data_IF_838584170326
#
_entry.id   IF_838584170326
#
_cell.length_a   1.000
_cell.length_b   1.000
_cell.length_c   1.000
_cell.angle_alpha   90.00
_cell.angle_beta   90.00
_cell.angle_gamma   90.00
#
_symmetry.space_group_name_H-M   'P 1'
#
loop_
_entity.id
_entity.type
_entity.pdbx_description
1 polymer ?
2 non-polymer ?
3 non-polymer ?
4 non-polymer ?
5 water ?
#
# COMPACT_ATOMS: atom_id res chain seq x y z
N UNK A 37 -19.34 1.02 -15.99
CA UNK A 37 -18.53 -0.10 -16.55
C UNK A 37 -17.29 -0.42 -15.71
N UNK A 38 -17.17 -1.70 -15.31
CA UNK A 38 -16.02 -2.16 -14.52
C UNK A 38 -14.75 -2.08 -15.36
N UNK A 39 -13.58 -2.20 -14.73
CA UNK A 39 -12.33 -2.11 -15.47
C UNK A 39 -11.44 -3.35 -15.37
N UNK A 40 -10.99 -3.81 -16.52
CA UNK A 40 -10.12 -4.98 -16.56
C UNK A 40 -8.72 -4.51 -16.90
N UNK A 41 -7.82 -4.65 -15.95
CA UNK A 41 -6.44 -4.28 -16.12
C UNK A 41 -5.73 -5.57 -16.54
N UNK A 42 -5.04 -5.52 -17.68
CA UNK A 42 -4.33 -6.68 -18.20
C UNK A 42 -2.82 -6.47 -18.10
N UNK A 43 -2.14 -7.22 -17.24
CA UNK A 43 -0.69 -7.09 -17.15
C UNK A 43 -0.11 -7.71 -18.43
N UNK A 44 1.07 -7.23 -18.82
CA UNK A 44 1.76 -7.71 -20.02
C UNK A 44 3.25 -7.61 -19.74
N UNK A 45 3.98 -8.65 -20.11
CA UNK A 45 5.40 -8.65 -19.87
C UNK A 45 6.03 -10.00 -19.65
N UNK A 46 7.36 -10.03 -19.77
CA UNK A 46 8.13 -11.25 -19.58
C UNK A 46 8.20 -11.62 -18.11
N UNK A 47 8.47 -12.90 -17.83
CA UNK A 47 8.57 -13.38 -16.45
C UNK A 47 9.72 -12.65 -15.73
N UNK A 48 9.46 -12.20 -14.50
CA UNK A 48 10.47 -11.49 -13.68
C UNK A 48 10.76 -10.06 -14.13
N UNK A 49 9.75 -9.41 -14.74
CA UNK A 49 9.89 -8.03 -15.16
C UNK A 49 9.10 -7.06 -14.26
N UNK A 50 8.77 -7.50 -13.05
CA UNK A 50 8.04 -6.65 -12.12
C UNK A 50 6.54 -6.60 -12.30
N UNK A 51 6.04 -7.36 -13.26
CA UNK A 51 4.61 -7.43 -13.60
C UNK A 51 3.72 -7.76 -12.38
N UNK A 52 4.14 -8.71 -11.57
CA UNK A 52 3.38 -9.11 -10.39
C UNK A 52 3.53 -8.10 -9.26
N UNK A 53 4.72 -7.53 -9.14
CA UNK A 53 5.02 -6.51 -8.13
C UNK A 53 4.10 -5.30 -8.34
N UNK A 54 3.94 -4.89 -9.59
CA UNK A 54 3.09 -3.78 -9.97
C UNK A 54 1.64 -4.15 -9.76
N UNK A 55 1.31 -5.39 -10.10
CA UNK A 55 -0.07 -5.87 -9.95
C UNK A 55 -0.50 -5.76 -8.46
N UNK A 56 0.43 -6.06 -7.57
CA UNK A 56 0.15 -6.00 -6.14
C UNK A 56 0.03 -4.59 -5.62
N UNK A 57 0.97 -3.72 -5.96
CA UNK A 57 0.94 -2.32 -5.54
C UNK A 57 -0.36 -1.67 -6.01
N UNK A 58 -0.74 -1.91 -7.26
CA UNK A 58 -1.94 -1.32 -7.85
C UNK A 58 -3.26 -1.78 -7.19
N UNK A 59 -3.29 -3.06 -6.81
CA UNK A 59 -4.45 -3.64 -6.16
C UNK A 59 -4.56 -3.05 -4.76
N UNK A 60 -3.43 -2.95 -4.06
CA UNK A 60 -3.34 -2.38 -2.71
C UNK A 60 -3.77 -0.90 -2.71
N UNK A 61 -3.15 -0.10 -3.58
CA UNK A 61 -3.48 1.33 -3.67
C UNK A 61 -4.96 1.50 -3.96
N UNK A 62 -5.49 0.82 -4.99
CA UNK A 62 -6.89 0.95 -5.32
C UNK A 62 -7.82 0.56 -4.17
N UNK A 63 -7.47 -0.50 -3.44
CA UNK A 63 -8.28 -0.92 -2.32
C UNK A 63 -8.22 0.13 -1.20
N UNK A 64 -7.02 0.62 -0.90
CA UNK A 64 -6.81 1.62 0.14
C UNK A 64 -7.70 2.83 -0.05
N UNK A 65 -7.80 3.35 -1.28
CA UNK A 65 -8.63 4.51 -1.60
C UNK A 65 -10.10 4.14 -1.84
N UNK A 66 -10.46 2.91 -1.48
CA UNK A 66 -11.84 2.46 -1.61
C UNK A 66 -12.43 1.97 -2.92
N UNK A 67 -11.59 1.49 -3.84
CA UNK A 67 -12.08 0.94 -5.10
C UNK A 67 -11.89 -0.58 -4.97
N UNK A 68 -12.99 -1.33 -4.77
CA UNK A 68 -12.88 -2.79 -4.64
C UNK A 68 -12.16 -3.42 -5.84
N UNK A 69 -10.98 -3.96 -5.54
CA UNK A 69 -10.13 -4.54 -6.56
C UNK A 69 -9.49 -5.82 -6.11
N UNK A 70 -9.31 -6.74 -7.06
CA UNK A 70 -8.68 -8.03 -6.83
C UNK A 70 -7.82 -8.38 -8.03
N UNK A 71 -6.70 -9.06 -7.76
CA UNK A 71 -5.77 -9.48 -8.80
C UNK A 71 -5.94 -10.97 -9.03
N UNK A 72 -5.61 -11.42 -10.23
CA UNK A 72 -5.73 -12.82 -10.59
C UNK A 72 -4.43 -13.30 -11.25
N UNK A 73 -3.58 -13.95 -10.45
CA UNK A 73 -2.28 -14.47 -10.88
C UNK A 73 -2.41 -15.86 -11.51
N UNK A 74 -2.27 -15.92 -12.83
CA UNK A 74 -2.40 -17.16 -13.58
C UNK A 74 -1.39 -18.22 -13.16
N UNK A 75 -0.21 -17.77 -12.74
CA UNK A 75 0.80 -18.72 -12.28
C UNK A 75 0.37 -19.42 -11.00
N UNK A 76 -0.34 -18.71 -10.14
CA UNK A 76 -0.81 -19.29 -8.89
C UNK A 76 -1.89 -20.31 -9.20
N UNK A 77 -2.75 -20.01 -10.17
CA UNK A 77 -3.79 -20.96 -10.56
C UNK A 77 -3.14 -22.25 -11.02
N UNK A 78 -2.08 -22.12 -11.81
CA UNK A 78 -1.34 -23.28 -12.31
C UNK A 78 -0.78 -24.07 -11.14
N UNK A 79 -0.18 -23.36 -10.20
CA UNK A 79 0.37 -24.03 -9.02
C UNK A 79 -0.69 -24.82 -8.27
N UNK A 80 -1.85 -24.21 -8.07
CA UNK A 80 -2.93 -24.86 -7.35
C UNK A 80 -3.50 -26.05 -8.09
N UNK A 81 -3.48 -25.99 -9.42
CA UNK A 81 -4.02 -27.07 -10.21
C UNK A 81 -3.08 -28.25 -10.39
N UNK A 82 -1.82 -28.00 -10.71
CA UNK A 82 -0.87 -29.08 -10.92
C UNK A 82 -0.35 -29.68 -9.63
N UNK A 83 -0.04 -28.84 -8.65
CA UNK A 83 0.43 -29.30 -7.35
C UNK A 83 1.72 -30.14 -7.38
N UNK A 84 2.45 -30.03 -8.48
CA UNK A 84 3.69 -30.76 -8.63
C UNK A 84 4.69 -29.86 -9.35
N UNK A 85 5.97 -30.08 -9.10
CA UNK A 85 7.03 -29.29 -9.73
C UNK A 85 7.04 -29.41 -11.25
N UNK A 86 7.20 -28.27 -11.93
CA UNK A 86 7.24 -28.23 -13.38
C UNK A 86 8.50 -27.56 -13.90
N UNK A 87 9.23 -28.25 -14.79
CA UNK A 87 10.45 -27.73 -15.42
C UNK A 87 10.05 -26.80 -16.58
N UNK A 88 11.05 -26.20 -17.24
CA UNK A 88 10.79 -25.27 -18.34
C UNK A 88 10.04 -25.94 -19.49
N UNK A 89 10.24 -27.25 -19.63
CA UNK A 89 9.59 -28.05 -20.66
C UNK A 89 8.07 -27.91 -20.61
N UNK A 90 7.56 -27.74 -19.41
CA UNK A 90 6.13 -27.58 -19.18
C UNK A 90 5.60 -26.34 -19.86
N UNK A 91 6.49 -25.36 -20.05
CA UNK A 91 6.14 -24.08 -20.67
C UNK A 91 6.43 -23.93 -22.15
N UNK A 92 6.91 -25.01 -22.80
CA UNK A 92 7.21 -24.96 -24.23
C UNK A 92 5.94 -24.87 -25.07
N UNK A 93 5.95 -24.03 -26.12
CA UNK A 93 4.82 -23.82 -27.04
C UNK A 93 4.33 -25.06 -27.78
N UNK A 94 5.16 -26.10 -27.82
CA UNK A 94 4.80 -27.33 -28.51
C UNK A 94 4.40 -28.42 -27.52
N UNK A 95 4.60 -28.16 -26.23
CA UNK A 95 4.27 -29.09 -25.17
C UNK A 95 2.75 -29.15 -25.01
N UNK A 96 2.12 -30.14 -25.66
CA UNK A 96 0.67 -30.24 -25.60
C UNK A 96 -0.01 -30.45 -24.27
N UNK A 97 0.72 -30.95 -23.27
CA UNK A 97 0.10 -31.12 -21.96
C UNK A 97 0.16 -29.82 -21.18
N UNK A 98 1.35 -29.20 -21.13
CA UNK A 98 1.53 -27.96 -20.42
C UNK A 98 0.78 -26.83 -21.10
N UNK A 99 0.50 -27.00 -22.38
CA UNK A 99 -0.22 -26.00 -23.15
C UNK A 99 -1.67 -26.01 -22.73
N UNK A 100 -2.24 -27.19 -22.53
CA UNK A 100 -3.63 -27.31 -22.13
C UNK A 100 -3.88 -26.82 -20.72
N UNK A 101 -2.93 -27.10 -19.84
CA UNK A 101 -3.03 -26.71 -18.44
C UNK A 101 -2.94 -25.19 -18.24
N UNK A 102 -1.97 -24.58 -18.91
CA UNK A 102 -1.81 -23.14 -18.83
C UNK A 102 -3.03 -22.45 -19.45
N UNK A 103 -3.61 -23.10 -20.46
CA UNK A 103 -4.78 -22.56 -21.15
C UNK A 103 -6.06 -22.68 -20.34
N UNK A 104 -6.17 -23.72 -19.52
CA UNK A 104 -7.36 -23.89 -18.69
C UNK A 104 -7.24 -23.08 -17.40
N UNK A 105 -6.00 -22.85 -16.95
CA UNK A 105 -5.74 -22.02 -15.78
C UNK A 105 -6.06 -20.56 -16.14
N UNK A 106 -5.66 -20.15 -17.34
CA UNK A 106 -5.94 -18.82 -17.82
C UNK A 106 -7.44 -18.61 -17.98
N UNK A 107 -8.16 -19.62 -18.45
CA UNK A 107 -9.60 -19.46 -18.60
C UNK A 107 -10.29 -19.48 -17.25
N UNK A 108 -9.72 -20.20 -16.28
CA UNK A 108 -10.30 -20.27 -14.95
C UNK A 108 -10.18 -18.89 -14.28
N UNK A 109 -9.01 -18.27 -14.45
CA UNK A 109 -8.73 -16.95 -13.91
C UNK A 109 -9.68 -15.92 -14.49
N UNK A 110 -9.91 -16.00 -15.79
CA UNK A 110 -10.82 -15.07 -16.46
C UNK A 110 -12.27 -15.29 -16.06
N UNK A 111 -12.62 -16.52 -15.70
CA UNK A 111 -13.99 -16.81 -15.29
C UNK A 111 -14.20 -16.10 -13.94
N UNK A 112 -13.18 -16.21 -13.09
CA UNK A 112 -13.21 -15.60 -11.79
C UNK A 112 -13.23 -14.06 -11.86
N UNK A 113 -12.55 -13.49 -12.86
CA UNK A 113 -12.54 -12.06 -13.08
C UNK A 113 -13.98 -11.67 -13.35
N UNK A 114 -14.64 -12.49 -14.17
CA UNK A 114 -16.02 -12.27 -14.56
C UNK A 114 -16.97 -12.36 -13.37
N UNK A 115 -16.73 -13.34 -12.50
CA UNK A 115 -17.56 -13.52 -11.32
C UNK A 115 -17.42 -12.33 -10.38
N UNK A 116 -16.17 -11.92 -10.15
CA UNK A 116 -15.85 -10.79 -9.27
C UNK A 116 -16.49 -9.49 -9.77
N UNK A 117 -16.25 -9.13 -11.03
CA UNK A 117 -16.78 -7.91 -11.61
C UNK A 117 -18.27 -7.90 -11.98
N UNK A 118 -18.84 -9.06 -12.29
CA UNK A 118 -20.24 -9.11 -12.67
C UNK A 118 -21.21 -9.68 -11.66
N UNK A 119 -20.68 -10.36 -10.64
CA UNK A 119 -21.52 -10.96 -9.62
C UNK A 119 -21.20 -10.48 -8.21
N UNK A 120 -19.90 -10.30 -7.90
CA UNK A 120 -19.47 -9.90 -6.57
C UNK A 120 -19.35 -8.40 -6.25
N UNK A 121 -19.63 -7.55 -7.25
CA UNK A 121 -19.56 -6.10 -7.06
C UNK A 121 -18.20 -5.46 -7.20
N UNK A 122 -17.24 -6.19 -7.77
CA UNK A 122 -15.89 -5.68 -7.96
C UNK A 122 -15.87 -4.56 -8.99
N UNK A 123 -14.92 -3.65 -8.83
CA UNK A 123 -14.80 -2.53 -9.78
C UNK A 123 -13.64 -2.70 -10.73
N UNK A 124 -12.52 -3.20 -10.21
CA UNK A 124 -11.32 -3.38 -11.02
C UNK A 124 -10.72 -4.77 -10.78
N UNK A 125 -10.44 -5.48 -11.87
CA UNK A 125 -9.84 -6.81 -11.82
C UNK A 125 -8.48 -6.71 -12.50
N UNK A 126 -7.43 -7.16 -11.82
CA UNK A 126 -6.11 -7.13 -12.42
C UNK A 126 -5.71 -8.53 -12.88
N UNK A 127 -5.64 -8.72 -14.20
CA UNK A 127 -5.26 -9.99 -14.81
C UNK A 127 -3.77 -10.10 -14.94
N UNK A 128 -3.14 -10.78 -13.99
CA UNK A 128 -1.71 -10.94 -14.01
C UNK A 128 -1.26 -12.22 -14.74
N UNK A 129 -0.67 -12.01 -15.92
CA UNK A 129 -0.14 -13.09 -16.74
C UNK A 129 0.78 -12.38 -17.72
N UNK A 130 1.68 -13.14 -18.35
CA UNK A 130 2.64 -12.62 -19.32
C UNK A 130 1.96 -11.88 -20.43
N UNK A 131 0.89 -12.47 -20.99
CA UNK A 131 0.13 -11.86 -22.07
C UNK A 131 1.03 -11.18 -23.14
N UNK A 132 2.06 -11.91 -23.56
CA UNK A 132 3.05 -11.41 -24.49
C UNK A 132 2.79 -11.39 -25.99
N UNK A 133 1.65 -11.89 -26.46
CA UNK A 133 1.37 -11.88 -27.90
C UNK A 133 0.11 -11.09 -28.21
N UNK A 134 0.00 -10.56 -29.42
CA UNK A 134 -1.16 -9.78 -29.81
C UNK A 134 -2.43 -10.61 -29.85
N UNK A 135 -2.31 -11.85 -30.29
CA UNK A 135 -3.44 -12.76 -30.37
C UNK A 135 -4.07 -12.87 -28.99
N UNK A 136 -3.24 -13.20 -28.00
CA UNK A 136 -3.68 -13.33 -26.61
C UNK A 136 -4.32 -12.04 -26.12
N UNK A 137 -3.62 -10.93 -26.29
CA UNK A 137 -4.11 -9.62 -25.85
C UNK A 137 -5.45 -9.27 -26.46
N UNK A 138 -5.67 -9.67 -27.71
CA UNK A 138 -6.93 -9.41 -28.42
C UNK A 138 -8.07 -10.31 -27.90
N UNK A 139 -7.72 -11.47 -27.36
CA UNK A 139 -8.73 -12.38 -26.83
C UNK A 139 -9.26 -11.81 -25.54
N UNK A 140 -8.32 -11.46 -24.65
CA UNK A 140 -8.63 -10.87 -23.35
C UNK A 140 -9.45 -9.60 -23.54
N UNK A 141 -9.07 -8.81 -24.54
CA UNK A 141 -9.77 -7.57 -24.84
C UNK A 141 -11.20 -7.88 -25.25
N UNK A 142 -11.39 -8.95 -26.02
CA UNK A 142 -12.72 -9.35 -26.44
C UNK A 142 -13.50 -9.93 -25.27
N UNK A 143 -12.78 -10.51 -24.31
CA UNK A 143 -13.42 -11.05 -23.13
C UNK A 143 -14.04 -9.87 -22.40
N UNK A 144 -13.26 -8.80 -22.26
CA UNK A 144 -13.73 -7.61 -21.58
C UNK A 144 -14.90 -7.01 -22.32
N UNK A 145 -14.78 -6.95 -23.64
CA UNK A 145 -15.81 -6.41 -24.52
C UNK A 145 -17.13 -7.16 -24.44
N UNK A 146 -17.07 -8.50 -24.33
CA UNK A 146 -18.25 -9.36 -24.23
C UNK A 146 -18.94 -9.21 -22.87
N UNK A 147 -18.15 -8.86 -21.85
CA UNK A 147 -18.69 -8.69 -20.49
C UNK A 147 -18.97 -7.23 -20.08
N UNK A 148 -18.85 -6.30 -21.02
CA UNK A 148 -19.12 -4.90 -20.73
C UNK A 148 -18.10 -4.19 -19.86
N UNK A 149 -16.82 -4.56 -19.99
CA UNK A 149 -15.75 -3.93 -19.23
C UNK A 149 -14.92 -3.05 -20.15
N UNK A 150 -14.13 -2.17 -19.56
CA UNK A 150 -13.22 -1.32 -20.32
C UNK A 150 -11.89 -2.00 -20.02
N UNK A 151 -11.09 -2.25 -21.05
CA UNK A 151 -9.80 -2.92 -20.86
C UNK A 151 -8.63 -1.92 -20.95
N UNK A 152 -7.65 -2.11 -20.07
CA UNK A 152 -6.47 -1.24 -20.02
C UNK A 152 -5.22 -2.07 -19.78
N UNK A 153 -4.24 -1.97 -20.68
CA UNK A 153 -3.01 -2.75 -20.58
C UNK A 153 -1.86 -2.08 -19.84
N UNK A 154 -1.15 -2.89 -19.05
CA UNK A 154 0.00 -2.41 -18.28
C UNK A 154 1.14 -3.37 -18.53
N UNK A 155 2.08 -2.93 -19.37
CA UNK A 155 3.25 -3.71 -19.74
C UNK A 155 4.49 -3.30 -18.97
N UNK A 156 5.20 -4.26 -18.40
CA UNK A 156 6.42 -3.97 -17.67
C UNK A 156 7.61 -4.51 -18.44
N UNK A 157 8.57 -3.64 -18.72
CA UNK A 157 9.76 -4.00 -19.51
C UNK A 157 11.04 -3.62 -18.83
N UNK A 158 11.84 -4.59 -18.40
CA UNK A 158 13.12 -4.25 -17.79
C UNK A 158 14.24 -4.46 -18.79
N UNK A 159 15.25 -3.60 -18.69
CA UNK A 159 16.41 -3.64 -19.57
C UNK A 159 17.64 -3.35 -18.71
N UNK A 160 17.41 -2.74 -17.55
CA UNK A 160 18.46 -2.44 -16.59
C UNK A 160 18.98 -3.78 -16.06
N UNK A 161 20.26 -4.11 -16.33
CA UNK A 161 20.92 -5.35 -15.91
C UNK A 161 20.72 -5.71 -14.45
N UNK A 162 21.09 -4.81 -13.55
CA UNK A 162 20.97 -5.01 -12.11
C UNK A 162 19.54 -5.33 -11.69
N UNK A 163 18.57 -4.66 -12.30
CA UNK A 163 17.15 -4.88 -12.00
C UNK A 163 16.78 -6.32 -12.37
N UNK A 164 17.03 -6.65 -13.63
CA UNK A 164 16.75 -7.96 -14.20
C UNK A 164 17.41 -9.12 -13.45
N UNK A 165 18.70 -8.96 -13.14
CA UNK A 165 19.47 -9.98 -12.44
C UNK A 165 19.02 -10.17 -11.00
N UNK A 166 18.61 -9.06 -10.36
CA UNK A 166 18.16 -9.12 -8.97
C UNK A 166 16.77 -9.75 -8.90
N UNK A 167 15.95 -9.48 -9.90
CA UNK A 167 14.60 -10.01 -9.98
C UNK A 167 14.62 -11.53 -10.05
N UNK A 168 15.57 -12.07 -10.79
CA UNK A 168 15.71 -13.51 -10.92
C UNK A 168 16.11 -14.12 -9.58
N UNK A 169 16.95 -13.41 -8.83
CA UNK A 169 17.39 -13.89 -7.51
C UNK A 169 16.19 -13.80 -6.55
N UNK A 170 15.39 -12.74 -6.69
CA UNK A 170 14.20 -12.55 -5.86
C UNK A 170 13.21 -13.68 -6.17
N UNK A 171 13.12 -14.05 -7.45
CA UNK A 171 12.23 -15.12 -7.92
C UNK A 171 12.76 -16.47 -7.45
N UNK A 172 14.08 -16.62 -7.45
CA UNK A 172 14.71 -17.86 -7.05
C UNK A 172 14.64 -18.09 -5.55
N UNK A 173 14.61 -17.02 -4.77
CA UNK A 173 14.58 -17.16 -3.32
C UNK A 173 13.18 -17.07 -2.73
N UNK A 174 12.23 -16.55 -3.51
CA UNK A 174 10.88 -16.37 -3.01
C UNK A 174 9.75 -17.05 -3.76
N UNK A 175 10.00 -17.50 -4.98
CA UNK A 175 8.95 -18.17 -5.74
C UNK A 175 8.75 -19.61 -5.24
N UNK A 176 7.50 -20.04 -5.06
CA UNK A 176 7.23 -21.39 -4.58
C UNK A 176 7.64 -22.43 -5.64
N UNK A 177 7.79 -21.95 -6.88
CA UNK A 177 8.19 -22.78 -8.01
C UNK A 177 9.60 -23.31 -7.88
N UNK A 178 10.47 -22.54 -7.22
CA UNK A 178 11.86 -22.92 -7.07
C UNK A 178 12.38 -23.25 -5.67
N UNK A 179 11.52 -23.91 -4.91
CA UNK A 179 11.84 -24.32 -3.55
C UNK A 179 12.57 -25.66 -3.56
N UNK A 180 13.61 -25.78 -2.73
CA UNK A 180 14.39 -27.02 -2.61
C UNK A 180 14.98 -27.40 -3.96
N UNK A 181 15.36 -26.39 -4.74
CA UNK A 181 15.95 -26.60 -6.04
C UNK A 181 17.39 -26.11 -6.01
N UNK A 182 18.26 -26.79 -6.77
CA UNK A 182 19.65 -26.38 -6.85
C UNK A 182 19.69 -24.97 -7.46
N UNK A 183 20.55 -24.12 -6.88
CA UNK A 183 20.71 -22.74 -7.33
C UNK A 183 20.91 -22.60 -8.83
N UNK A 184 22.00 -23.18 -9.33
CA UNK A 184 22.34 -23.10 -10.76
C UNK A 184 21.29 -23.75 -11.66
N UNK A 185 20.75 -24.88 -11.21
CA UNK A 185 19.73 -25.60 -11.98
C UNK A 185 18.43 -24.79 -12.07
N UNK A 186 18.05 -24.14 -10.97
CA UNK A 186 16.85 -23.32 -10.92
C UNK A 186 17.01 -22.08 -11.81
N UNK A 187 18.14 -21.40 -11.66
CA UNK A 187 18.41 -20.21 -12.47
C UNK A 187 18.36 -20.55 -13.95
N UNK A 188 19.07 -21.60 -14.33
CA UNK A 188 19.12 -22.02 -15.73
C UNK A 188 17.73 -22.36 -16.24
N UNK A 189 16.98 -23.07 -15.42
CA UNK A 189 15.62 -23.47 -15.77
C UNK A 189 14.71 -22.26 -15.99
N UNK A 190 14.70 -21.32 -15.04
CA UNK A 190 13.87 -20.13 -15.17
C UNK A 190 14.30 -19.37 -16.42
N UNK A 191 15.61 -19.32 -16.63
CA UNK A 191 16.24 -18.64 -17.76
C UNK A 191 15.66 -19.19 -19.06
N UNK A 192 15.46 -20.50 -19.10
CA UNK A 192 14.88 -21.15 -20.27
C UNK A 192 13.38 -20.92 -20.35
N UNK A 193 12.74 -20.69 -19.20
CA UNK A 193 11.30 -20.42 -19.19
C UNK A 193 11.03 -19.04 -19.79
N UNK A 194 11.88 -18.08 -19.45
CA UNK A 194 11.73 -16.72 -19.97
C UNK A 194 11.88 -16.80 -21.50
N UNK A 195 12.80 -17.64 -21.97
CA UNK A 195 13.02 -17.82 -23.40
C UNK A 195 11.74 -18.28 -24.07
N UNK A 196 10.97 -19.12 -23.37
CA UNK A 196 9.71 -19.62 -23.89
C UNK A 196 8.72 -18.52 -24.19
N UNK A 197 8.91 -17.37 -23.55
CA UNK A 197 8.03 -16.23 -23.78
C UNK A 197 8.64 -15.20 -24.72
N UNK A 198 9.96 -15.07 -24.67
CA UNK A 198 10.69 -14.10 -25.48
C UNK A 198 10.60 -14.19 -26.99
N UNK A 199 10.54 -15.40 -27.52
CA UNK A 199 10.50 -15.59 -28.97
C UNK A 199 9.27 -15.14 -29.73
N UNK A 200 8.10 -15.19 -29.11
CA UNK A 200 6.88 -14.75 -29.76
C UNK A 200 6.40 -13.44 -29.13
N UNK A 201 7.24 -12.87 -28.26
CA UNK A 201 6.94 -11.63 -27.55
C UNK A 201 6.84 -10.43 -28.48
N UNK A 202 5.73 -9.70 -28.36
CA UNK A 202 5.46 -8.49 -29.14
C UNK A 202 5.02 -7.38 -28.16
N UNK A 203 5.90 -6.42 -27.88
CA UNK A 203 5.54 -5.32 -26.97
C UNK A 203 4.40 -4.56 -27.58
N UNK A 204 3.74 -3.70 -26.80
CA UNK A 204 2.63 -2.92 -27.31
C UNK A 204 3.20 -1.92 -28.32
N UNK A 205 2.63 -1.90 -29.52
CA UNK A 205 3.15 -1.01 -30.57
C UNK A 205 2.44 0.33 -30.70
N UNK A 206 3.18 1.33 -31.17
CA UNK A 206 2.67 2.69 -31.36
C UNK A 206 1.57 2.78 -32.41
N UNK A 207 1.69 1.95 -33.44
CA UNK A 207 0.74 1.96 -34.54
C UNK A 207 -0.25 0.78 -34.50
N UNK A 208 0.27 -0.43 -34.29
CA UNK A 208 -0.54 -1.64 -34.24
C UNK A 208 -1.57 -1.57 -33.15
N UNK A 209 -1.17 -1.01 -32.00
CA UNK A 209 -2.06 -0.91 -30.86
C UNK A 209 -2.50 0.50 -30.53
N UNK A 210 -2.67 1.33 -31.57
CA UNK A 210 -3.09 2.72 -31.39
C UNK A 210 -4.53 2.87 -30.86
N UNK A 211 -5.34 1.82 -31.02
CA UNK A 211 -6.73 1.84 -30.56
C UNK A 211 -6.93 1.23 -29.18
N UNK A 212 -5.84 0.87 -28.50
CA UNK A 212 -5.92 0.27 -27.17
C UNK A 212 -5.41 1.20 -26.08
N UNK A 213 -6.06 1.18 -24.93
CA UNK A 213 -5.64 1.99 -23.79
C UNK A 213 -4.56 1.24 -23.05
N UNK A 214 -3.41 1.87 -22.83
CA UNK A 214 -2.39 1.16 -22.10
C UNK A 214 -1.30 2.07 -21.64
N UNK A 215 -0.42 1.50 -20.82
CA UNK A 215 0.76 2.19 -20.33
C UNK A 215 1.90 1.17 -20.31
N UNK A 216 3.04 1.57 -20.85
CA UNK A 216 4.21 0.73 -20.91
C UNK A 216 5.22 1.33 -19.96
N UNK A 217 5.63 0.54 -18.98
CA UNK A 217 6.58 0.96 -17.98
C UNK A 217 7.92 0.35 -18.34
N UNK A 218 8.91 1.19 -18.62
CA UNK A 218 10.23 0.70 -18.95
C UNK A 218 11.16 0.89 -17.78
N UNK A 219 11.47 -0.22 -17.13
CA UNK A 219 12.32 -0.24 -15.94
C UNK A 219 11.59 0.57 -14.88
N UNK A 220 10.77 -0.12 -14.10
CA UNK A 220 9.95 0.48 -13.04
C UNK A 220 10.37 1.88 -12.53
N UNK A 221 9.59 2.90 -12.90
CA UNK A 221 9.87 4.26 -12.47
C UNK A 221 10.79 5.14 -13.31
N UNK A 222 11.28 4.61 -14.43
CA UNK A 222 12.17 5.34 -15.32
C UNK A 222 11.49 6.06 -16.48
N UNK A 223 10.89 5.28 -17.39
CA UNK A 223 10.21 5.84 -18.56
C UNK A 223 8.85 5.22 -18.74
N UNK A 224 7.97 5.90 -19.47
CA UNK A 224 6.61 5.44 -19.73
C UNK A 224 6.14 5.88 -21.07
N UNK A 225 5.21 5.11 -21.64
CA UNK A 225 4.59 5.44 -22.91
C UNK A 225 3.15 5.19 -22.54
N UNK A 226 2.29 6.14 -22.83
CA UNK A 226 0.89 6.04 -22.48
C UNK A 226 0.04 6.27 -23.70
N UNK A 227 -1.01 5.49 -23.85
CA UNK A 227 -1.88 5.62 -25.01
C UNK A 227 -3.36 5.50 -24.66
N UNK A 228 -4.16 6.39 -25.25
CA UNK A 228 -5.61 6.44 -25.07
C UNK A 228 -6.25 6.17 -23.71
N UNK A 229 -5.86 6.93 -22.68
CA UNK A 229 -6.47 6.79 -21.36
C UNK A 229 -7.94 7.14 -21.61
N UNK A 230 -8.82 6.17 -21.44
CA UNK A 230 -10.25 6.34 -21.72
C UNK A 230 -11.11 7.06 -20.69
N UNK A 231 -10.77 6.91 -19.41
CA UNK A 231 -11.59 7.54 -18.38
C UNK A 231 -10.85 8.06 -17.15
N UNK A 232 -11.62 8.43 -16.13
CA UNK A 232 -11.09 8.97 -14.90
C UNK A 232 -10.27 7.93 -14.14
N UNK A 233 -10.82 6.73 -14.02
CA UNK A 233 -10.12 5.68 -13.28
C UNK A 233 -8.80 5.28 -13.93
N UNK A 234 -8.78 5.20 -15.25
CA UNK A 234 -7.52 4.85 -15.94
C UNK A 234 -6.52 6.00 -15.74
N UNK A 235 -7.03 7.23 -15.73
CA UNK A 235 -6.20 8.44 -15.52
C UNK A 235 -5.50 8.43 -14.15
N UNK A 236 -6.23 7.96 -13.13
CA UNK A 236 -5.70 7.86 -11.78
C UNK A 236 -4.76 6.69 -11.65
N UNK A 237 -5.08 5.57 -12.31
CA UNK A 237 -4.22 4.39 -12.27
C UNK A 237 -2.87 4.77 -12.90
N UNK A 238 -2.91 5.48 -14.03
CA UNK A 238 -1.69 5.95 -14.72
C UNK A 238 -0.88 6.87 -13.82
N UNK A 239 -1.58 7.81 -13.18
CA UNK A 239 -0.96 8.77 -12.28
C UNK A 239 -0.26 8.02 -11.15
N UNK A 240 -0.92 7.02 -10.58
CA UNK A 240 -0.32 6.24 -9.51
C UNK A 240 0.86 5.43 -10.04
N UNK A 241 0.64 4.70 -11.14
CA UNK A 241 1.69 3.87 -11.72
C UNK A 241 2.92 4.67 -12.15
N UNK A 242 2.71 5.90 -12.60
CA UNK A 242 3.81 6.77 -13.03
C UNK A 242 4.57 7.38 -11.87
N UNK A 243 4.13 7.07 -10.65
CA UNK A 243 4.79 7.63 -9.47
C UNK A 243 5.42 6.68 -8.49
N UNK A 244 5.32 5.38 -8.74
CA UNK A 244 5.94 4.38 -7.87
C UNK A 244 7.33 4.03 -8.43
N UNK A 245 8.19 3.47 -7.60
CA UNK A 245 9.54 3.12 -8.01
C UNK A 245 10.13 2.06 -7.09
N UNK A 246 11.34 1.61 -7.40
CA UNK A 246 11.99 0.58 -6.59
C UNK A 246 13.37 1.00 -6.10
N UNK A 247 13.65 2.31 -6.13
CA UNK A 247 14.92 2.87 -5.65
C UNK A 247 15.02 2.62 -4.15
N UNK A 248 16.08 1.90 -3.70
CA UNK A 248 16.24 1.62 -2.26
C UNK A 248 16.16 2.86 -1.41
N UNK A 249 15.30 2.80 -0.39
CA UNK A 249 15.07 3.90 0.53
C UNK A 249 14.21 3.48 1.73
N UNK A 250 14.11 4.36 2.71
CA UNK A 250 13.32 4.10 3.91
C UNK A 250 12.38 5.27 4.23
N UNK A 251 11.20 4.92 4.73
CA UNK A 251 10.18 5.90 5.13
C UNK A 251 10.15 5.88 6.67
N UNK A 252 10.53 6.99 7.29
CA UNK A 252 10.57 7.13 8.74
C UNK A 252 9.30 7.81 9.20
N UNK A 253 8.53 7.10 10.03
CA UNK A 253 7.28 7.63 10.53
C UNK A 253 7.36 7.79 12.03
N UNK A 254 6.97 8.96 12.51
CA UNK A 254 6.97 9.18 13.95
C UNK A 254 6.05 10.35 14.29
N UNK A 255 5.44 10.27 15.47
CA UNK A 255 4.55 11.32 15.92
C UNK A 255 5.44 12.37 16.56
N UNK A 256 4.87 13.57 16.72
CA UNK A 256 5.53 14.69 17.38
C UNK A 256 5.86 14.19 18.79
N UNK A 257 6.81 14.82 19.47
CA UNK A 257 7.13 14.39 20.81
C UNK A 257 5.95 14.65 21.74
N UNK A 258 5.92 13.98 22.87
CA UNK A 258 4.84 14.13 23.86
C UNK A 258 4.43 15.60 24.06
N UNK A 259 3.14 15.89 23.87
CA UNK A 259 2.61 17.25 24.01
C UNK A 259 1.94 17.53 25.35
N UNK A 260 1.39 18.74 25.49
CA UNK A 260 0.71 19.16 26.72
C UNK A 260 -0.63 18.44 26.90
N UNK A 261 -1.47 18.45 25.87
CA UNK A 261 -2.76 17.77 25.93
C UNK A 261 -2.57 16.25 26.02
N UNK A 262 -1.37 15.77 25.69
CA UNK A 262 -1.06 14.33 25.77
C UNK A 262 -1.08 13.88 27.22
N UNK A 263 -0.41 14.64 28.08
CA UNK A 263 -0.36 14.35 29.51
C UNK A 263 -1.74 14.42 30.16
N UNK A 264 -2.56 15.34 29.67
CA UNK A 264 -3.91 15.52 30.18
C UNK A 264 -4.88 14.46 29.65
N UNK A 265 -4.42 13.61 28.73
CA UNK A 265 -5.29 12.59 28.15
C UNK A 265 -6.36 13.26 27.30
N UNK A 266 -6.01 14.39 26.70
CA UNK A 266 -6.94 15.12 25.85
C UNK A 266 -6.58 14.90 24.40
N UNK A 267 -7.61 14.73 23.55
CA UNK A 267 -7.42 14.48 22.12
C UNK A 267 -7.53 15.77 21.30
N UNK A 268 -6.87 15.79 20.14
CA UNK A 268 -6.92 16.95 19.27
C UNK A 268 -6.26 18.22 19.80
N UNK A 269 -6.79 19.38 19.40
CA UNK A 269 -6.24 20.65 19.83
C UNK A 269 -4.95 21.05 19.10
N UNK A 270 -4.26 22.06 19.63
CA UNK A 270 -3.01 22.54 19.03
C UNK A 270 -1.93 22.78 20.10
N UNK A 271 -1.77 21.84 21.05
CA UNK A 271 -0.75 22.01 22.10
C UNK A 271 0.69 22.12 21.60
N UNK A 272 1.58 22.45 22.52
CA UNK A 272 3.00 22.54 22.22
C UNK A 272 3.62 21.32 22.86
N UNK A 273 4.95 21.23 22.84
CA UNK A 273 5.64 20.10 23.44
C UNK A 273 5.70 20.14 24.97
N UNK A 274 5.81 18.96 25.57
CA UNK A 274 5.91 18.80 27.01
C UNK A 274 7.39 18.59 27.32
N UNK A 275 7.78 18.64 28.61
CA UNK A 275 9.18 18.43 28.96
C UNK A 275 9.78 17.16 28.34
N UNK A 276 9.01 16.07 28.31
CA UNK A 276 9.49 14.83 27.72
C UNK A 276 9.42 14.91 26.20
N UNK A 277 8.46 15.68 25.69
CA UNK A 277 8.30 15.86 24.27
C UNK A 277 9.46 16.62 23.67
N UNK A 278 10.11 17.44 24.49
CA UNK A 278 11.28 18.21 24.09
C UNK A 278 12.49 17.28 24.17
N UNK A 279 12.51 16.48 25.23
CA UNK A 279 13.56 15.51 25.49
C UNK A 279 13.64 14.53 24.30
N UNK A 280 12.49 14.27 23.66
CA UNK A 280 12.42 13.38 22.51
C UNK A 280 13.06 14.00 21.27
N UNK A 281 12.63 15.22 20.94
CA UNK A 281 13.13 15.98 19.77
C UNK A 281 14.65 15.89 19.62
N UNK A 282 15.32 15.98 20.78
CA UNK A 282 16.76 15.92 20.88
C UNK A 282 17.28 14.50 20.63
N UNK A 283 16.48 13.51 20.98
CA UNK A 283 16.85 12.12 20.73
C UNK A 283 16.59 11.81 19.25
N UNK A 284 15.60 12.50 18.67
CA UNK A 284 15.24 12.32 17.27
C UNK A 284 16.36 12.87 16.36
N UNK A 285 16.83 14.08 16.65
CA UNK A 285 17.89 14.73 15.87
C UNK A 285 19.14 13.86 15.84
N UNK A 286 19.53 13.34 17.01
CA UNK A 286 20.68 12.48 17.14
C UNK A 286 20.47 11.18 16.35
N UNK A 287 19.27 10.64 16.45
CA UNK A 287 18.93 9.42 15.74
C UNK A 287 19.13 9.64 14.24
N UNK A 288 18.50 10.70 13.72
CA UNK A 288 18.58 11.05 12.32
C UNK A 288 20.04 11.21 11.86
N UNK A 289 20.88 11.73 12.75
CA UNK A 289 22.30 11.91 12.46
C UNK A 289 23.02 10.57 12.43
N UNK A 290 22.87 9.79 13.50
CA UNK A 290 23.50 8.48 13.61
C UNK A 290 23.10 7.60 12.45
N UNK A 291 21.93 7.87 11.89
CA UNK A 291 21.44 7.11 10.75
C UNK A 291 22.25 7.44 9.49
N UNK A 292 22.76 8.67 9.42
CA UNK A 292 23.60 9.11 8.32
C UNK A 292 22.87 8.82 6.99
N UNK A 293 21.77 9.54 6.80
CA UNK A 293 20.89 9.37 5.65
C UNK A 293 21.12 10.25 4.42
N UNK A 294 21.01 9.63 3.24
CA UNK A 294 21.19 10.31 1.95
C UNK A 294 19.99 11.17 1.56
N UNK A 295 20.22 12.49 1.56
CA UNK A 295 19.20 13.48 1.21
C UNK A 295 17.82 13.18 1.79
N UNK A 296 17.73 13.34 3.10
CA UNK A 296 16.51 13.09 3.84
C UNK A 296 15.58 14.28 3.75
N UNK A 297 14.36 14.04 3.27
CA UNK A 297 13.36 15.09 3.19
C UNK A 297 12.45 14.89 4.42
N UNK A 298 12.19 15.99 5.11
CA UNK A 298 11.37 15.95 6.31
C UNK A 298 10.06 16.71 6.12
N UNK A 299 8.97 16.10 6.57
CA UNK A 299 7.65 16.72 6.47
C UNK A 299 6.98 16.73 7.85
N UNK A 300 6.12 17.74 8.05
CA UNK A 300 5.36 17.90 9.29
C UNK A 300 4.01 18.49 8.91
N UNK A 301 3.13 18.62 9.89
CA UNK A 301 1.81 19.21 9.68
C UNK A 301 1.87 20.66 10.12
N UNK A 302 0.73 21.36 10.06
CA UNK A 302 0.61 22.76 10.49
C UNK A 302 0.38 22.86 12.01
N UNK A 303 0.68 21.80 12.75
CA UNK A 303 0.48 21.84 14.20
C UNK A 303 1.78 21.97 15.01
N UNK A 304 1.74 22.89 15.97
CA UNK A 304 2.88 23.18 16.82
C UNK A 304 3.68 22.02 17.35
N UNK A 305 3.00 20.94 17.72
CA UNK A 305 3.71 19.78 18.24
C UNK A 305 4.65 19.10 17.23
N UNK A 306 4.24 19.02 15.97
CA UNK A 306 5.10 18.41 14.95
C UNK A 306 6.22 19.38 14.61
N UNK A 307 5.83 20.62 14.30
CA UNK A 307 6.76 21.70 13.96
C UNK A 307 7.90 21.89 14.95
N UNK A 308 7.60 21.84 16.25
CA UNK A 308 8.62 22.02 17.28
C UNK A 308 9.51 20.79 17.42
N UNK A 309 9.00 19.62 17.03
CA UNK A 309 9.80 18.39 17.08
C UNK A 309 10.81 18.43 15.93
N UNK A 310 10.37 19.03 14.82
CA UNK A 310 11.16 19.17 13.60
C UNK A 310 12.24 20.24 13.76
N UNK A 311 11.88 21.30 14.48
CA UNK A 311 12.78 22.40 14.75
C UNK A 311 14.03 22.00 15.51
N UNK A 312 14.06 20.79 16.06
CA UNK A 312 15.21 20.32 16.82
C UNK A 312 16.24 19.59 15.99
N UNK A 313 15.88 19.27 14.74
CA UNK A 313 16.77 18.58 13.81
C UNK A 313 17.74 19.58 13.17
N UNK A 314 18.74 19.05 12.48
CA UNK A 314 19.73 19.89 11.80
C UNK A 314 19.10 20.33 10.47
N UNK A 315 18.57 19.35 9.76
CA UNK A 315 17.93 19.53 8.46
C UNK A 315 16.63 20.32 8.45
N UNK A 316 16.29 20.93 7.30
CA UNK A 316 15.08 21.72 7.07
C UNK A 316 13.86 20.81 6.92
N UNK A 317 12.67 21.35 7.14
CA UNK A 317 11.45 20.56 7.04
C UNK A 317 10.42 21.37 6.29
N UNK A 318 9.38 20.69 5.81
CA UNK A 318 8.26 21.32 5.11
C UNK A 318 6.96 20.94 5.82
N UNK A 319 6.11 21.93 6.09
CA UNK A 319 4.86 21.68 6.79
C UNK A 319 3.61 21.75 5.92
N UNK A 320 2.73 20.77 6.10
CA UNK A 320 1.48 20.70 5.33
C UNK A 320 0.29 20.44 6.21
N UNK A 321 -0.83 21.09 5.93
CA UNK A 321 -2.03 20.90 6.72
C UNK A 321 -2.73 19.59 6.41
N UNK A 322 -2.38 18.98 5.28
CA UNK A 322 -2.95 17.69 4.88
C UNK A 322 -2.46 16.63 5.88
N UNK A 323 -1.38 16.95 6.59
CA UNK A 323 -0.82 16.07 7.57
C UNK A 323 -1.34 16.30 9.00
N UNK A 324 -2.26 17.24 9.15
CA UNK A 324 -2.86 17.56 10.46
C UNK A 324 -3.63 16.39 11.06
N UNK A 325 -3.56 16.25 12.39
CA UNK A 325 -4.27 15.15 13.07
C UNK A 325 -5.74 15.11 12.73
N UNK A 326 -6.31 13.91 12.81
CA UNK A 326 -7.73 13.73 12.52
C UNK A 326 -8.57 14.71 13.35
N UNK A 327 -9.65 15.21 12.75
CA UNK A 327 -10.52 16.16 13.39
C UNK A 327 -11.53 15.44 14.28
N UNK A 328 -11.57 15.80 15.56
CA UNK A 328 -12.49 15.20 16.50
C UNK A 328 -13.78 16.02 16.66
N UNK A 329 -13.95 17.03 15.81
CA UNK A 329 -15.14 17.88 15.84
C UNK A 329 -15.51 18.42 17.21
N UNK A 330 -16.76 18.22 17.61
CA UNK A 330 -17.26 18.68 18.91
C UNK A 330 -16.49 18.07 20.09
N UNK A 331 -15.78 16.97 19.85
CA UNK A 331 -15.02 16.33 20.92
C UNK A 331 -13.56 16.75 21.01
N UNK A 332 -13.22 17.83 20.31
CA UNK A 332 -11.86 18.35 20.33
C UNK A 332 -11.42 18.76 21.73
N UNK A 333 -10.24 18.29 22.12
CA UNK A 333 -9.62 18.58 23.42
C UNK A 333 -10.24 17.90 24.65
N UNK A 334 -11.26 17.07 24.44
CA UNK A 334 -11.90 16.39 25.55
C UNK A 334 -11.11 15.17 25.93
N UNK A 335 -11.45 14.59 27.08
CA UNK A 335 -10.82 13.35 27.50
C UNK A 335 -11.90 12.34 27.12
N UNK A 336 -11.57 11.06 27.19
CA UNK A 336 -12.55 10.03 26.87
C UNK A 336 -13.69 10.06 27.88
N UNK A 337 -13.35 10.41 29.12
CA UNK A 337 -14.31 10.52 30.20
C UNK A 337 -15.36 11.51 29.76
N UNK A 338 -14.89 12.67 29.33
CA UNK A 338 -15.78 13.73 28.89
C UNK A 338 -16.58 13.34 27.66
N UNK A 339 -16.00 12.52 26.78
CA UNK A 339 -16.71 12.09 25.59
C UNK A 339 -17.87 11.17 26.00
N UNK A 340 -17.58 10.27 26.93
CA UNK A 340 -18.58 9.34 27.44
C UNK A 340 -19.73 10.11 28.10
N UNK A 341 -19.41 11.25 28.68
CA UNK A 341 -20.43 12.06 29.35
C UNK A 341 -21.34 12.87 28.44
N UNK A 342 -20.76 13.48 27.41
CA UNK A 342 -21.55 14.33 26.53
C UNK A 342 -22.07 13.68 25.26
N UNK A 343 -21.36 12.64 24.82
CA UNK A 343 -21.73 11.95 23.59
C UNK A 343 -21.65 10.44 23.70
N UNK A 344 -22.26 9.85 24.75
CA UNK A 344 -22.24 8.39 24.94
C UNK A 344 -22.73 7.56 23.75
N UNK A 345 -23.72 8.05 23.01
CA UNK A 345 -24.22 7.32 21.85
C UNK A 345 -23.19 7.30 20.71
N UNK A 346 -22.64 8.47 20.37
CA UNK A 346 -21.64 8.57 19.31
C UNK A 346 -20.36 7.83 19.70
N UNK A 347 -20.06 7.82 20.99
CA UNK A 347 -18.87 7.18 21.52
C UNK A 347 -18.95 5.65 21.42
N UNK A 348 -20.16 5.11 21.62
CA UNK A 348 -20.39 3.68 21.55
C UNK A 348 -20.47 3.27 20.09
N UNK A 349 -21.09 4.09 19.27
CA UNK A 349 -21.20 3.80 17.84
C UNK A 349 -19.84 3.92 17.15
N UNK A 350 -18.96 4.77 17.67
CA UNK A 350 -17.64 4.92 17.09
C UNK A 350 -16.84 3.68 17.47
N UNK A 351 -17.05 3.18 18.68
CA UNK A 351 -16.36 1.99 19.13
C UNK A 351 -16.82 0.76 18.33
N UNK A 352 -18.03 0.80 17.82
CA UNK A 352 -18.57 -0.30 17.03
C UNK A 352 -17.92 -0.36 15.65
N UNK A 353 -17.71 0.80 15.05
CA UNK A 353 -17.05 0.91 13.76
C UNK A 353 -16.23 2.20 13.76
N UNK A 354 -15.00 2.09 14.26
CA UNK A 354 -14.08 3.21 14.41
C UNK A 354 -13.53 3.73 13.07
N UNK A 355 -13.69 2.95 12.01
CA UNK A 355 -13.22 3.37 10.71
C UNK A 355 -14.23 4.30 10.05
N UNK A 356 -15.52 3.96 10.14
CA UNK A 356 -16.58 4.73 9.50
C UNK A 356 -17.41 5.77 10.25
N UNK A 357 -17.70 5.52 11.52
CA UNK A 357 -18.53 6.44 12.28
C UNK A 357 -17.69 7.56 12.89
N UNK A 358 -18.22 8.78 12.83
CA UNK A 358 -17.51 9.96 13.33
C UNK A 358 -18.24 10.74 14.44
N UNK A 359 -17.48 11.58 15.15
CA UNK A 359 -18.00 12.45 16.19
C UNK A 359 -18.72 13.57 15.44
N UNK A 360 -19.68 14.26 16.08
CA UNK A 360 -20.36 15.33 15.35
C UNK A 360 -19.34 16.39 14.93
N UNK A 361 -19.40 16.79 13.65
CA UNK A 361 -18.52 17.79 13.06
C UNK A 361 -17.07 17.27 12.92
N UNK A 362 -16.89 15.97 13.12
CA UNK A 362 -15.57 15.40 13.02
C UNK A 362 -15.29 14.58 11.77
N UNK A 363 -14.11 13.99 11.72
CA UNK A 363 -13.72 13.16 10.60
C UNK A 363 -13.69 11.72 11.08
N UNK A 364 -13.94 10.80 10.14
CA UNK A 364 -13.84 9.38 10.43
C UNK A 364 -12.47 8.97 9.89
N UNK A 365 -11.96 7.80 10.27
CA UNK A 365 -10.66 7.38 9.74
C UNK A 365 -10.78 7.20 8.22
N UNK A 366 -11.99 6.89 7.77
CA UNK A 366 -12.29 6.71 6.35
C UNK A 366 -12.13 8.06 5.66
N UNK A 367 -12.56 9.14 6.34
CA UNK A 367 -12.42 10.48 5.79
C UNK A 367 -10.93 10.82 5.73
N UNK A 368 -10.20 10.42 6.76
CA UNK A 368 -8.78 10.71 6.85
C UNK A 368 -7.96 10.02 5.76
N UNK A 369 -8.30 8.76 5.46
CA UNK A 369 -7.60 8.02 4.42
C UNK A 369 -7.69 8.79 3.09
N UNK A 370 -8.90 9.24 2.77
CA UNK A 370 -9.14 10.00 1.55
C UNK A 370 -8.31 11.31 1.56
N UNK A 371 -8.34 12.03 2.68
CA UNK A 371 -7.59 13.29 2.83
C UNK A 371 -6.11 13.01 2.61
N UNK A 372 -5.66 11.85 3.08
CA UNK A 372 -4.27 11.46 2.98
C UNK A 372 -3.83 10.82 1.65
N UNK A 373 -4.70 10.81 0.64
CA UNK A 373 -4.33 10.24 -0.66
C UNK A 373 -3.13 10.96 -1.30
N UNK A 374 -3.08 12.31 -1.24
CA UNK A 374 -1.94 13.02 -1.83
C UNK A 374 -0.64 12.72 -1.06
N UNK A 375 -0.81 12.35 0.21
CA UNK A 375 0.34 12.03 1.06
C UNK A 375 0.84 10.65 0.66
N UNK A 376 -0.10 9.72 0.44
CA UNK A 376 0.22 8.36 0.02
C UNK A 376 1.06 8.43 -1.26
N UNK A 377 0.52 9.14 -2.24
CA UNK A 377 1.12 9.35 -3.56
C UNK A 377 2.53 9.93 -3.52
N UNK A 378 2.72 10.94 -2.67
CA UNK A 378 4.01 11.60 -2.51
C UNK A 378 5.00 10.72 -1.77
N UNK A 379 4.53 9.90 -0.84
CA UNK A 379 5.42 9.00 -0.09
C UNK A 379 5.93 7.93 -1.04
N UNK A 380 5.10 7.59 -2.01
CA UNK A 380 5.47 6.61 -3.02
C UNK A 380 6.59 7.23 -3.88
N UNK A 381 6.38 8.47 -4.32
CA UNK A 381 7.32 9.20 -5.15
C UNK A 381 8.66 9.51 -4.48
N UNK A 382 8.60 9.84 -3.20
CA UNK A 382 9.79 10.20 -2.44
C UNK A 382 10.79 9.06 -2.36
N UNK A 383 11.96 9.38 -1.82
CA UNK A 383 12.98 8.38 -1.59
C UNK A 383 13.08 8.36 -0.07
N UNK A 384 14.21 8.76 0.50
CA UNK A 384 14.32 8.79 1.94
C UNK A 384 13.52 9.97 2.48
N UNK A 385 12.55 9.67 3.35
CA UNK A 385 11.68 10.69 3.91
C UNK A 385 11.32 10.40 5.38
N UNK A 386 11.16 11.47 6.15
CA UNK A 386 10.77 11.38 7.56
C UNK A 386 9.50 12.20 7.69
N UNK A 387 8.46 11.61 8.25
CA UNK A 387 7.19 12.31 8.46
C UNK A 387 6.90 12.37 9.96
N UNK A 388 6.92 13.58 10.52
CA UNK A 388 6.62 13.82 11.91
C UNK A 388 5.18 14.24 11.85
N UNK A 389 4.31 13.34 12.29
CA UNK A 389 2.87 13.58 12.24
C UNK A 389 2.11 13.26 13.55
N UNK A 390 0.93 12.66 13.43
CA UNK A 390 0.12 12.35 14.57
C UNK A 390 -0.32 10.87 14.62
N UNK A 391 -0.93 10.48 15.73
CA UNK A 391 -1.38 9.10 15.91
C UNK A 391 -2.33 8.55 14.85
N UNK A 392 -3.43 9.24 14.60
CA UNK A 392 -4.40 8.80 13.62
C UNK A 392 -3.85 8.88 12.19
N UNK A 393 -3.09 9.94 11.92
CA UNK A 393 -2.48 10.13 10.63
C UNK A 393 -1.48 9.00 10.39
N UNK A 394 -0.71 8.67 11.43
CA UNK A 394 0.32 7.63 11.35
C UNK A 394 -0.25 6.23 11.17
N UNK A 395 -1.43 5.98 11.73
CA UNK A 395 -2.09 4.68 11.58
C UNK A 395 -2.46 4.46 10.11
N UNK A 396 -3.00 5.51 9.49
CA UNK A 396 -3.38 5.46 8.08
C UNK A 396 -2.17 5.17 7.19
N UNK A 397 -1.02 5.79 7.52
CA UNK A 397 0.21 5.59 6.74
C UNK A 397 0.79 4.20 6.94
N UNK A 398 0.75 3.72 8.18
CA UNK A 398 1.25 2.38 8.48
C UNK A 398 0.35 1.34 7.83
N UNK A 399 -0.95 1.57 7.82
CA UNK A 399 -1.87 0.64 7.21
C UNK A 399 -1.61 0.56 5.72
N UNK A 400 -1.19 1.68 5.09
CA UNK A 400 -0.91 1.65 3.67
C UNK A 400 0.29 0.78 3.33
N UNK A 401 1.44 1.09 3.92
CA UNK A 401 2.65 0.36 3.61
C UNK A 401 2.71 -1.07 4.11
N UNK A 402 2.01 -1.36 5.21
CA UNK A 402 1.98 -2.70 5.77
C UNK A 402 0.75 -3.49 5.33
N UNK A 403 -0.09 -2.87 4.51
CA UNK A 403 -1.29 -3.50 3.99
C UNK A 403 -2.22 -4.11 5.05
N UNK A 404 -2.71 -3.26 5.94
CA UNK A 404 -3.63 -3.63 7.00
C UNK A 404 -5.05 -3.29 6.57
N UNK A 405 -6.01 -4.12 6.94
CA UNK A 405 -7.40 -3.87 6.57
C UNK A 405 -7.97 -2.60 7.21
N UNK A 406 -9.01 -2.06 6.59
CA UNK A 406 -9.67 -0.86 7.05
C UNK A 406 -10.21 -1.02 8.46
N UNK A 407 -10.54 -2.25 8.82
CA UNK A 407 -11.07 -2.54 10.15
C UNK A 407 -10.01 -2.46 11.24
N UNK A 408 -8.80 -2.87 10.88
CA UNK A 408 -7.68 -2.90 11.81
C UNK A 408 -6.91 -1.58 11.87
N UNK A 409 -6.98 -0.81 10.78
CA UNK A 409 -6.29 0.45 10.68
C UNK A 409 -6.45 1.42 11.86
N UNK A 410 -7.69 1.67 12.30
CA UNK A 410 -7.87 2.61 13.42
C UNK A 410 -7.30 2.12 14.75
N UNK A 411 -6.86 0.87 14.79
CA UNK A 411 -6.30 0.28 15.99
C UNK A 411 -4.81 -0.05 15.93
N UNK A 412 -4.11 0.44 14.91
CA UNK A 412 -2.67 0.18 14.80
C UNK A 412 -1.92 0.92 15.89
N UNK A 413 -0.85 0.30 16.41
CA UNK A 413 -0.08 0.91 17.47
C UNK A 413 1.01 1.87 17.00
N UNK A 414 0.84 3.13 17.35
CA UNK A 414 1.78 4.19 16.98
C UNK A 414 2.19 4.92 18.25
N UNK A 415 3.06 4.30 19.05
CA UNK A 415 3.55 4.85 20.31
C UNK A 415 4.36 6.13 20.15
N UNK A 416 4.33 6.97 21.19
CA UNK A 416 5.09 8.20 21.20
C UNK A 416 6.56 7.86 21.35
N UNK A 417 7.41 8.82 20.98
CA UNK A 417 8.86 8.69 21.07
C UNK A 417 9.45 7.43 20.45
N UNK A 418 8.75 6.92 19.44
CA UNK A 418 9.15 5.72 18.69
C UNK A 418 9.13 6.07 17.20
N UNK A 419 10.17 5.65 16.49
CA UNK A 419 10.31 5.90 15.07
C UNK A 419 10.08 4.61 14.31
N UNK A 420 9.07 4.62 13.44
CA UNK A 420 8.76 3.46 12.61
C UNK A 420 9.41 3.60 11.24
N UNK A 421 10.45 2.80 11.05
CA UNK A 421 11.23 2.77 9.83
C UNK A 421 10.74 1.70 8.88
N UNK A 422 10.11 2.14 7.79
CA UNK A 422 9.56 1.27 6.76
C UNK A 422 10.51 1.14 5.57
N UNK A 423 10.78 -0.10 5.18
CA UNK A 423 11.67 -0.32 4.06
C UNK A 423 11.02 -1.21 3.02
N UNK A 424 10.50 -0.59 1.93
CA UNK A 424 9.83 -1.32 0.85
C UNK A 424 10.74 -2.40 0.25
N UNK A 425 10.18 -3.60 0.11
CA UNK A 425 10.92 -4.75 -0.43
C UNK A 425 10.10 -5.49 -1.49
N UNK A 426 10.72 -6.51 -2.07
CA UNK A 426 10.09 -7.32 -3.11
C UNK A 426 8.81 -7.95 -2.63
N UNK A 427 8.87 -8.60 -1.46
CA UNK A 427 7.68 -9.27 -0.92
C UNK A 427 6.60 -8.26 -0.51
N UNK A 428 6.99 -7.23 0.23
CA UNK A 428 6.04 -6.24 0.67
C UNK A 428 6.77 -5.03 1.23
N UNK A 429 6.93 -5.00 2.55
CA UNK A 429 7.60 -3.89 3.22
C UNK A 429 7.92 -4.29 4.65
N UNK A 430 9.21 -4.29 5.00
CA UNK A 430 9.60 -4.64 6.35
C UNK A 430 9.44 -3.41 7.24
N UNK A 431 9.25 -3.64 8.54
CA UNK A 431 9.08 -2.55 9.48
C UNK A 431 9.90 -2.77 10.74
N UNK A 432 10.62 -1.74 11.16
CA UNK A 432 11.41 -1.82 12.37
C UNK A 432 10.94 -0.71 13.29
N UNK A 433 10.68 -1.06 14.54
CA UNK A 433 10.23 -0.07 15.52
C UNK A 433 11.43 0.33 16.37
N UNK A 434 11.75 1.62 16.38
CA UNK A 434 12.89 2.10 17.15
C UNK A 434 12.48 3.07 18.26
N UNK A 435 12.50 2.57 19.49
CA UNK A 435 12.16 3.37 20.66
C UNK A 435 13.37 4.25 20.94
N UNK A 436 13.14 5.56 20.96
CA UNK A 436 14.22 6.52 21.17
C UNK A 436 14.52 6.93 22.61
N UNK A 437 14.56 5.92 23.47
CA UNK A 437 14.90 6.03 24.90
C UNK A 437 14.39 7.22 25.72
N UNK A 438 13.12 7.57 25.55
CA UNK A 438 12.53 8.65 26.32
C UNK A 438 11.14 8.22 26.73
N UNK A 439 10.86 8.32 28.03
CA UNK A 439 9.57 7.94 28.60
C UNK A 439 8.45 8.83 28.05
N UNK A 440 7.25 8.25 27.93
CA UNK A 440 6.11 8.99 27.41
C UNK A 440 4.81 8.31 27.84
N UNK A 441 3.72 9.08 27.80
CA UNK A 441 2.40 8.57 28.15
C UNK A 441 1.87 7.63 27.08
N UNK A 442 0.92 6.78 27.45
CA UNK A 442 0.32 5.85 26.51
C UNK A 442 -1.00 6.46 26.08
N UNK A 443 -1.16 6.62 24.77
CA UNK A 443 -2.37 7.21 24.19
C UNK A 443 -3.18 6.19 23.41
N UNK A 444 -2.76 4.94 23.48
CA UNK A 444 -3.45 3.87 22.78
C UNK A 444 -4.66 3.31 23.55
N UNK A 445 -5.84 3.49 22.97
CA UNK A 445 -7.07 3.03 23.59
C UNK A 445 -7.67 1.83 22.83
N UNK A 446 -7.52 0.62 23.40
CA UNK A 446 -8.06 -0.60 22.81
C UNK A 446 -9.57 -0.51 22.68
N UNK A 447 -10.14 -1.31 21.78
CA UNK A 447 -11.58 -1.31 21.64
C UNK A 447 -12.13 -2.05 22.87
N UNK A 448 -13.00 -1.40 23.65
CA UNK A 448 -13.57 -2.04 24.84
C UNK A 448 -14.48 -3.23 24.45
N UNK A 449 -14.61 -4.24 25.32
CA UNK A 449 -15.45 -5.40 25.05
C UNK A 449 -16.94 -5.05 24.92
N UNK A 450 -17.42 -4.16 25.78
CA UNK A 450 -18.81 -3.72 25.69
C UNK A 450 -18.84 -2.44 24.88
N UNK A 451 -19.50 -2.49 23.72
CA UNK A 451 -19.63 -1.35 22.83
C UNK A 451 -21.11 -1.07 22.62
N UNK A 452 -21.95 -1.61 23.50
CA UNK A 452 -23.40 -1.44 23.45
C UNK A 452 -23.74 0.01 23.65
N UNK A 453 -24.75 0.49 22.94
CA UNK A 453 -25.17 1.88 23.07
C UNK A 453 -25.69 2.13 24.48
N UNK A 454 -26.10 1.05 25.14
CA UNK A 454 -26.67 1.09 26.49
C UNK A 454 -25.67 0.57 27.52
N UNK A 455 -24.39 0.89 27.35
CA UNK A 455 -23.37 0.41 28.29
C UNK A 455 -23.05 1.40 29.39
N UNK A 456 -22.53 0.89 30.51
CA UNK A 456 -22.16 1.71 31.66
C UNK A 456 -20.88 2.47 31.31
N UNK A 457 -20.75 3.68 31.86
CA UNK A 457 -19.58 4.51 31.63
C UNK A 457 -18.29 3.81 32.04
N UNK A 458 -18.36 2.96 33.05
CA UNK A 458 -17.19 2.24 33.53
C UNK A 458 -16.70 1.22 32.52
N UNK A 459 -17.63 0.71 31.71
CA UNK A 459 -17.28 -0.28 30.71
C UNK A 459 -16.87 0.34 29.40
N UNK A 460 -17.30 1.59 29.20
CA UNK A 460 -16.95 2.32 27.99
C UNK A 460 -15.54 2.87 28.11
N UNK A 461 -15.17 3.26 29.33
CA UNK A 461 -13.84 3.84 29.62
C UNK A 461 -12.85 2.86 30.24
N UNK A 462 -13.18 1.57 30.23
CA UNK A 462 -12.31 0.54 30.82
C UNK A 462 -10.93 0.36 30.16
N UNK A 463 -10.85 0.60 28.85
CA UNK A 463 -9.58 0.44 28.11
C UNK A 463 -8.77 1.71 27.96
N UNK A 464 -9.08 2.73 28.76
CA UNK A 464 -8.36 4.00 28.71
C UNK A 464 -7.04 3.92 29.47
N UNK A 465 -5.97 4.54 28.93
CA UNK A 465 -4.69 4.51 29.64
C UNK A 465 -4.78 5.54 30.77
N UNK A 466 -3.78 5.60 31.65
CA UNK A 466 -3.80 6.57 32.76
C UNK A 466 -3.81 8.00 32.18
N UNK A 467 -4.56 8.92 32.78
CA UNK A 467 -4.63 10.30 32.27
C UNK A 467 -4.87 11.42 33.29
N UNK A 468 -4.19 12.56 33.08
CA UNK A 468 -4.33 13.80 33.86
C UNK A 468 -3.09 14.70 33.95
#
# INVERSE_FOLDING_TARGET
ASPRELTQNPLKKIFMPYSNGRPALHASQRGVCMTNCPTLIVMVGLPARGKTYISKKLTRYLNFIGVPTREFNVGQYRRDMVKTYKSFEFFLPDNEEGLKIRKQCALAALNDVRKFLSEEGGHVAVFDATNTTRERRAMIFNFGEQNGYKTFFVESICVDPEVIAANIVQVKLGSPDYVNRDSDEATEDFMRRIECYENSYESLDEEQDRDLSYIKIMDVGQSYVVNRVADHIQSRIVYYLMNIHVTPRSIYLCRHGESELNLKGRIGGDPGLSPRGREFSKHLAQFISDQNIKDLKVFTSQMKRTIQTAEALSVPYEQFKVLNEIDAGVCEEMTYEEIQDHYPLEFALRDQDKYRYRYPKGESYEDLVQRLEPVIMELERQENVLVICHQAVMRCLLAYFLDKAAEELPYLKCPLHTVLKLTPVAYGCKVESIFLNVAAVNTHRDRPQNVDISRPSEEALVTVPAHQ
#
